data_IF_081801521332
#
_entry.id   IF_081801521332
#
_cell.length_a   1.000
_cell.length_b   1.000
_cell.length_c   1.000
_cell.angle_alpha   90.00
_cell.angle_beta   90.00
_cell.angle_gamma   90.00
#
_symmetry.space_group_name_H-M   'P 1'
#
loop_
_entity.id
_entity.type
_entity.pdbx_description
1 polymer ?
#
# COMPACT_ATOMS: atom_id res chain seq x y z
N UNK A 1 21.77 16.48 -7.92
CA UNK A 1 21.04 17.58 -8.07
C UNK A 1 20.11 16.80 -9.32
N UNK A 2 18.85 16.41 -9.39
CA UNK A 2 17.91 15.77 -10.49
C UNK A 2 16.90 16.93 -10.65
N UNK A 3 16.76 17.83 -12.41
CA UNK A 3 15.74 18.16 -12.41
C UNK A 3 14.75 17.53 -13.51
N UNK A 4 13.35 17.69 -13.19
CA UNK A 4 12.21 17.13 -14.05
C UNK A 4 11.94 18.30 -15.24
N UNK A 5 11.89 18.65 -16.29
CA UNK A 5 11.46 19.71 -16.74
C UNK A 5 11.14 18.87 -18.19
N UNK A 6 9.89 20.08 -18.87
CA UNK A 6 9.95 19.75 -20.20
C UNK A 6 10.47 20.68 -20.68
N UNK A 7 11.71 20.25 -21.88
CA UNK A 7 12.38 21.37 -22.84
C UNK A 7 11.03 21.73 -23.82
N UNK A 8 11.23 22.78 -23.91
CA UNK A 8 10.51 23.53 -25.47
C UNK A 8 9.70 24.50 -24.68
N UNK A 9 8.52 24.51 -25.97
CA UNK A 9 7.74 25.85 -26.00
C UNK A 9 6.62 25.73 -24.75
N UNK A 10 6.51 26.75 -24.37
CA UNK A 10 5.40 26.22 -22.45
C UNK A 10 4.19 25.43 -22.62
N UNK A 11 3.20 25.06 -23.84
CA UNK A 11 2.52 24.26 -24.15
C UNK A 11 2.56 22.51 -24.06
N UNK A 12 4.57 22.63 -23.77
CA UNK A 12 4.66 20.72 -24.15
C UNK A 12 5.36 20.37 -22.78
N UNK A 13 5.06 21.60 -21.39
CA UNK A 13 6.25 20.97 -20.51
C UNK A 13 5.18 19.79 -19.83
N UNK A 14 5.72 18.78 -18.99
CA UNK A 14 4.71 18.25 -18.19
C UNK A 14 4.01 18.69 -17.26
N UNK A 15 3.10 17.86 -17.34
CA UNK A 15 1.53 18.36 -16.02
C UNK A 15 1.88 17.17 -14.94
N UNK A 16 1.97 18.04 -13.70
CA UNK A 16 2.06 17.56 -12.06
C UNK A 16 0.89 17.35 -11.93
N UNK A 17 1.13 15.99 -11.07
CA UNK A 17 -0.08 15.79 -10.25
C UNK A 17 0.03 14.66 -8.37
N UNK A 18 -0.32 16.00 -7.75
CA UNK A 18 0.68 15.82 -6.04
C UNK A 18 -0.46 15.46 -5.47
N UNK A 19 -1.29 14.62 -5.67
CA UNK A 19 -2.00 13.75 -6.49
C UNK A 19 -2.84 15.12 -7.14
N UNK A 20 -3.19 16.06 -6.63
CA UNK A 20 -4.32 16.81 -7.26
C UNK A 20 -3.54 17.81 -8.40
N UNK A 21 -3.84 18.16 -9.58
CA UNK A 21 -3.79 18.44 -10.40
C UNK A 21 -2.92 19.68 -10.26
N UNK A 22 -1.53 20.11 -10.44
CA UNK A 22 -0.90 21.10 -10.38
C UNK A 22 -0.49 22.06 -11.47
N UNK A 23 -0.57 22.26 -12.20
CA UNK A 23 -0.73 22.64 -13.92
C UNK A 23 0.69 21.70 -14.46
N UNK A 24 1.39 22.58 -15.29
CA UNK A 24 2.82 22.41 -15.96
C UNK A 24 3.77 23.16 -15.19
N UNK A 25 4.61 22.05 -14.52
CA UNK A 25 5.77 22.92 -13.60
C UNK A 25 6.54 21.82 -13.71
N UNK A 26 8.38 22.34 -13.40
CA UNK A 26 9.44 22.00 -12.99
C UNK A 26 9.59 21.37 -11.52
N UNK A 27 10.50 20.74 -12.02
CA UNK A 27 10.68 20.03 -10.28
C UNK A 27 11.70 19.39 -10.09
N UNK A 28 12.72 20.36 -8.82
CA UNK A 28 14.24 20.13 -8.68
C UNK A 28 14.19 19.11 -7.37
N UNK A 29 15.17 17.79 -7.76
CA UNK A 29 14.62 16.93 -6.45
C UNK A 29 16.56 17.20 -6.25
N UNK A 30 16.88 17.64 -4.80
CA UNK A 30 18.09 17.79 -4.08
C UNK A 30 18.45 16.00 -3.14
N UNK A 31 19.53 15.24 -3.53
CA UNK A 31 19.56 13.76 -2.92
C UNK A 31 17.89 13.20 -2.56
N UNK A 32 17.20 12.96 -1.68
CA UNK A 32 16.28 12.12 -1.29
C UNK A 32 14.84 13.19 -1.56
N UNK A 33 14.95 14.33 -1.52
CA UNK A 33 13.93 15.50 -1.42
C UNK A 33 13.16 16.18 -2.67
N UNK A 34 12.14 16.48 -2.23
CA UNK A 34 11.62 17.23 -3.54
C UNK A 34 12.00 18.83 -3.03
N UNK A 35 12.89 19.66 -3.80
CA UNK A 35 13.50 20.62 -3.05
C UNK A 35 12.71 22.11 -3.24
N UNK A 36 12.34 22.03 -4.43
CA UNK A 36 11.57 22.77 -5.44
C UNK A 36 10.17 22.31 -6.18
N UNK A 37 9.28 23.15 -6.48
CA UNK A 37 8.44 22.99 -7.51
C UNK A 37 8.29 24.76 -8.09
N UNK A 38 8.06 24.51 -9.59
CA UNK A 38 8.01 26.02 -9.79
C UNK A 38 6.94 26.06 -11.24
N UNK A 39 6.68 26.79 -11.90
CA UNK A 39 6.42 27.04 -12.86
C UNK A 39 7.30 27.15 -14.01
N UNK A 40 8.52 27.36 -13.95
CA UNK A 40 9.62 27.19 -14.32
C UNK A 40 11.20 27.81 -14.01
N UNK A 41 11.82 26.45 -14.18
CA UNK A 41 13.01 26.73 -13.56
C UNK A 41 13.98 26.70 -14.33
N UNK A 42 14.81 28.28 -14.27
CA UNK A 42 15.23 28.77 -15.51
C UNK A 42 17.02 28.50 -15.72
N UNK A 43 17.58 28.40 -14.74
CA UNK A 43 18.80 28.33 -14.05
C UNK A 43 19.26 27.08 -13.27
N UNK A 44 19.95 26.21 -14.27
CA UNK A 44 19.98 24.51 -14.05
C UNK A 44 21.43 24.59 -13.44
N UNK A 45 22.00 24.60 -12.54
CA UNK A 45 23.45 24.22 -12.08
C UNK A 45 23.74 22.96 -13.26
N UNK A 46 25.00 23.23 -13.47
CA UNK A 46 25.82 22.59 -14.78
C UNK A 46 26.20 20.93 -14.04
N UNK A 47 26.06 20.62 -12.86
CA UNK A 47 26.01 19.52 -12.18
C UNK A 47 24.34 18.79 -11.98
N UNK A 48 23.61 19.51 -12.28
CA UNK A 48 22.46 18.67 -12.23
C UNK A 48 22.10 18.26 -13.54
N UNK A 49 21.45 16.65 -13.48
CA UNK A 49 20.98 15.31 -14.52
C UNK A 49 19.61 16.66 -14.71
N UNK A 50 19.25 16.27 -16.14
CA UNK A 50 17.73 16.86 -16.30
C UNK A 50 17.20 15.95 -17.19
N UNK A 51 16.06 15.23 -16.92
CA UNK A 51 15.01 14.39 -17.23
C UNK A 51 14.05 15.20 -18.37
N UNK A 52 14.36 14.63 -19.39
CA UNK A 52 12.98 15.39 -20.24
C UNK A 52 11.73 14.83 -19.96
N UNK A 53 10.70 15.42 -19.53
CA UNK A 53 9.49 14.62 -18.91
C UNK A 53 8.24 15.41 -20.00
N UNK A 54 9.07 16.42 -21.34
CA UNK A 54 8.06 16.85 -21.66
C UNK A 54 6.47 15.88 -22.46
N UNK A 55 5.44 16.47 -22.39
CA UNK A 55 3.99 15.75 -23.03
C UNK A 55 3.61 14.87 -21.80
N UNK A 56 4.24 14.62 -21.03
CA UNK A 56 4.47 12.92 -19.88
C UNK A 56 3.48 13.83 -18.41
N UNK A 57 2.45 12.78 -17.81
CA UNK A 57 2.42 12.99 -16.68
C UNK A 57 3.43 12.42 -15.77
N UNK A 58 3.61 13.29 -14.44
CA UNK A 58 4.84 13.36 -13.44
C UNK A 58 3.59 13.19 -11.99
N UNK A 59 3.58 11.95 -11.76
CA UNK A 59 2.62 11.53 -10.12
C UNK A 59 3.35 11.07 -8.96
N UNK A 60 3.19 11.37 -7.66
CA UNK A 60 3.91 10.54 -6.63
C UNK A 60 4.20 8.99 -7.49
N UNK A 61 5.02 8.58 -6.79
CA UNK A 61 5.59 7.19 -6.70
C UNK A 61 4.62 6.21 -5.88
N UNK A 62 3.83 4.80 -6.24
CA UNK A 62 3.13 4.13 -5.77
C UNK A 62 2.98 3.48 -4.22
N UNK A 63 1.87 3.63 -3.49
CA UNK A 63 2.51 2.94 -2.47
C UNK A 63 2.00 1.84 -2.41
N UNK A 64 2.47 0.29 -1.54
CA UNK A 64 2.11 -0.49 -1.61
C UNK A 64 1.96 -1.41 0.22
N UNK A 65 1.04 -1.06 0.36
CA UNK A 65 1.24 -1.43 1.75
C UNK A 65 0.53 -2.72 2.45
N UNK A 66 0.13 -3.82 1.59
CA UNK A 66 0.34 -5.23 1.89
C UNK A 66 0.99 -5.96 0.97
N UNK A 67 2.21 -6.35 0.78
CA UNK A 67 2.78 -7.47 -0.10
C UNK A 67 3.91 -8.03 1.14
N UNK A 68 3.63 -9.56 0.61
CA UNK A 68 4.09 -11.04 0.84
C UNK A 68 5.86 -10.50 0.21
N UNK A 69 6.65 -10.17 0.82
CA UNK A 69 7.90 -9.64 0.96
C UNK A 69 8.73 -10.66 0.28
N UNK A 70 8.95 -10.95 1.33
CA UNK A 70 9.79 -12.38 1.73
C UNK A 70 9.01 -13.80 0.70
N UNK A 71 7.93 -13.62 0.09
CA UNK A 71 6.88 -14.33 -0.40
C UNK A 71 6.19 -14.99 0.46
N UNK A 72 4.84 -15.86 0.19
CA UNK A 72 3.61 -16.02 0.93
C UNK A 72 3.05 -17.61 0.60
N UNK A 73 2.08 -17.83 0.41
CA UNK A 73 2.13 -19.35 0.08
C UNK A 73 2.30 -20.49 1.29
N UNK A 74 1.99 -21.68 0.86
CA UNK A 74 1.97 -22.62 1.42
C UNK A 74 1.01 -23.41 2.03
N UNK A 75 -0.48 -23.16 1.71
CA UNK A 75 -1.67 -23.57 2.42
C UNK A 75 -1.42 -25.15 1.26
N UNK A 76 -1.26 -24.84 0.29
CA UNK A 76 -1.12 -26.69 -0.45
C UNK A 76 0.02 -27.41 0.01
N UNK A 77 0.88 -27.12 1.31
CA UNK A 77 1.95 -27.71 1.24
C UNK A 77 3.51 -26.99 0.87
N UNK A 78 4.32 -27.29 1.20
CA UNK A 78 6.05 -26.82 1.09
C UNK A 78 5.74 -26.38 -0.52
N UNK A 79 5.23 -26.93 -1.57
CA UNK A 79 5.84 -26.84 -2.83
C UNK A 79 5.13 -25.50 -3.48
N UNK A 80 4.11 -25.11 -2.52
CA UNK A 80 2.76 -23.75 -3.49
C UNK A 80 3.62 -22.97 -2.31
N UNK A 81 4.64 -22.40 -1.84
CA UNK A 81 5.56 -21.64 -1.33
C UNK A 81 5.68 -20.54 -2.76
N UNK A 82 5.34 -19.25 -2.64
CA UNK A 82 5.55 -18.11 -3.79
C UNK A 82 7.28 -17.43 -3.19
N UNK A 83 7.80 -16.92 -4.38
CA UNK A 83 8.88 -16.64 -3.95
C UNK A 83 8.88 -15.24 -3.56
N UNK A 84 10.00 -14.87 -2.86
CA UNK A 84 10.42 -13.48 -2.52
C UNK A 84 10.11 -12.56 -3.68
N UNK A 85 9.81 -11.43 -3.26
CA UNK A 85 9.71 -10.14 -3.79
C UNK A 85 11.30 -9.48 -4.33
N UNK A 86 11.31 -9.14 -6.01
CA UNK A 86 12.61 -8.63 -6.22
C UNK A 86 12.53 -6.70 -6.89
N UNK A 87 13.30 -5.96 -6.55
CA UNK A 87 13.06 -4.60 -6.78
C UNK A 87 12.93 -4.16 -7.96
N UNK A 88 13.58 -5.00 -9.02
CA UNK A 88 13.01 -4.93 -10.26
C UNK A 88 11.15 -5.16 -10.68
N UNK A 89 10.60 -6.08 -9.84
CA UNK A 89 8.98 -6.16 -9.92
C UNK A 89 8.16 -5.06 -9.43
N UNK A 90 9.17 -4.31 -8.39
CA UNK A 90 8.22 -2.91 -7.90
C UNK A 90 8.72 -2.01 -8.58
N UNK A 91 9.50 -1.81 -9.39
CA UNK A 91 10.30 -0.47 -10.04
C UNK A 91 9.29 -0.07 -11.49
N UNK A 92 8.78 -1.76 -11.95
CA UNK A 92 8.02 -2.56 -13.11
C UNK A 92 6.48 -1.82 -12.81
N UNK A 93 6.50 -1.98 -11.58
CA UNK A 93 4.80 -1.41 -11.05
C UNK A 93 4.98 0.10 -10.34
N UNK A 94 6.12 0.72 -10.65
CA UNK A 94 5.91 1.75 -10.48
C UNK A 94 5.87 1.95 -8.62
N UNK A 95 6.15 1.02 -7.90
CA UNK A 95 6.18 0.93 -6.82
C UNK A 95 7.53 1.50 -6.07
N UNK A 96 7.06 2.95 -5.32
CA UNK A 96 8.37 3.33 -4.86
C UNK A 96 8.41 3.17 -2.97
N UNK A 97 7.71 2.73 -2.66
CA UNK A 97 7.13 2.47 -0.86
C UNK A 97 6.41 1.32 -0.95
N UNK A 98 6.98 0.15 -0.15
CA UNK A 98 6.66 -0.89 0.45
C UNK A 98 6.03 -1.45 1.60
N UNK A 99 5.18 -1.76 2.09
CA UNK A 99 5.11 -2.70 3.74
C UNK A 99 4.66 -3.74 3.13
N UNK A 100 6.11 -4.31 3.55
CA UNK A 100 5.99 -6.20 4.22
C UNK A 100 5.33 -6.94 4.89
N UNK A 101 4.95 -7.90 4.99
CA UNK A 101 4.54 -8.67 5.94
C UNK A 101 4.48 -9.95 5.50
N UNK A 102 3.85 -10.98 6.77
CA UNK A 102 3.60 -12.28 6.82
C UNK A 102 2.16 -12.53 6.33
N UNK A 103 2.08 -13.77 6.11
CA UNK A 103 0.54 -14.28 5.74
C UNK A 103 0.28 -15.46 6.49
N UNK A 104 -0.12 -16.36 6.11
CA UNK A 104 -0.51 -17.73 6.89
C UNK A 104 0.23 -18.70 6.94
N UNK A 105 1.70 -19.11 6.88
CA UNK A 105 2.88 -19.19 7.39
C UNK A 105 3.33 -18.01 7.81
N UNK A 106 3.42 -18.24 8.87
CA UNK A 106 4.49 -17.54 10.59
C UNK A 106 5.08 -18.43 11.20
N UNK A 107 5.19 -19.45 11.00
CA UNK A 107 6.09 -20.99 11.06
C UNK A 107 7.95 -20.99 10.18
N UNK A 108 7.23 -21.05 9.27
CA UNK A 108 8.71 -21.65 8.61
C UNK A 108 9.30 -20.15 7.50
N UNK A 109 8.74 -18.73 7.64
CA UNK A 109 8.58 -17.61 7.73
C UNK A 109 9.01 -16.25 8.42
N UNK A 110 9.90 -16.46 9.04
CA UNK A 110 9.70 -15.88 10.30
C UNK A 110 10.11 -14.11 9.89
N UNK A 111 9.87 -13.11 11.43
CA UNK A 111 9.80 -11.76 11.42
C UNK A 111 11.26 -11.02 11.08
N UNK A 112 12.16 -12.05 11.30
CA UNK A 112 13.63 -11.63 11.33
C UNK A 112 13.93 -11.86 9.70
N UNK A 113 13.09 -12.69 8.98
CA UNK A 113 13.82 -12.56 7.90
C UNK A 113 13.09 -11.59 6.94
N UNK A 114 11.70 -11.01 7.39
CA UNK A 114 11.01 -10.31 7.07
C UNK A 114 12.00 -8.93 7.19
N UNK A 115 12.59 -8.86 8.32
CA UNK A 115 12.98 -7.21 9.00
C UNK A 115 14.26 -7.40 7.45
N UNK A 116 15.15 -8.27 7.34
CA UNK A 116 16.45 -8.51 6.68
C UNK A 116 16.00 -8.24 5.31
N UNK A 117 14.64 -8.58 4.84
CA UNK A 117 14.08 -8.60 3.23
C UNK A 117 13.78 -6.67 2.90
N UNK A 118 13.22 -6.42 4.37
CA UNK A 118 12.64 -5.03 4.34
C UNK A 118 14.21 -4.10 4.48
N UNK A 119 15.07 -4.07 4.90
CA UNK A 119 16.47 -3.47 5.41
C UNK A 119 17.12 -3.57 3.98
N UNK A 120 16.97 -4.67 3.28
CA UNK A 120 17.59 -4.89 1.61
C UNK A 120 16.98 -4.20 0.97
N UNK A 121 15.43 -4.05 0.79
CA UNK A 121 15.32 -3.17 0.08
C UNK A 121 15.25 -1.93 -0.25
N UNK A 122 15.50 -1.30 1.31
CA UNK A 122 15.79 -0.12 1.75
C UNK A 122 17.20 0.60 1.17
N UNK A 123 18.59 -0.25 1.52
CA UNK A 123 19.54 -0.63 0.80
C UNK A 123 19.79 -0.34 -0.97
N UNK A 124 18.52 -0.85 -1.16
CA UNK A 124 18.61 -0.89 -2.84
C UNK A 124 17.57 0.57 -3.53
N UNK A 125 17.47 0.98 -2.32
CA UNK A 125 17.09 2.67 -2.85
C UNK A 125 15.52 3.02 -2.82
N UNK A 126 14.46 2.10 -3.02
CA UNK A 126 12.87 2.28 -2.23
C UNK A 126 12.68 2.57 -0.76
N UNK A 127 11.62 2.65 -0.42
CA UNK A 127 11.23 2.77 0.60
C UNK A 127 10.37 1.83 1.23
N UNK A 128 11.33 0.65 2.11
CA UNK A 128 10.12 -0.13 2.87
C UNK A 128 10.28 -0.85 4.37
N UNK A 129 9.10 -0.65 4.64
CA UNK A 129 8.65 -0.31 6.12
C UNK A 129 7.58 -2.22 6.69
N UNK A 130 7.29 -2.17 7.56
CA UNK A 130 6.88 -3.83 7.84
C UNK A 130 5.82 -3.59 8.68
N UNK A 131 4.97 -4.97 9.05
CA UNK A 131 4.48 -5.48 10.06
C UNK A 131 4.15 -6.14 10.82
N UNK A 132 4.57 -6.39 12.06
CA UNK A 132 5.27 -7.58 13.18
C UNK A 132 3.67 -8.73 12.93
N UNK A 133 3.92 -9.80 13.46
CA UNK A 133 2.59 -10.98 13.33
C UNK A 133 2.94 -11.50 12.23
N UNK A 134 1.64 -12.67 12.01
CA UNK A 134 1.29 -13.34 11.00
C UNK A 134 -0.14 -13.34 11.37
N UNK A 135 -0.99 -14.33 10.25
CA UNK A 135 -2.29 -14.77 10.83
C UNK A 135 -2.51 -15.33 11.84
N UNK A 136 -1.50 -15.57 12.88
CA UNK A 136 -1.59 -16.65 14.40
C UNK A 136 -1.58 -15.53 15.32
N UNK A 137 -2.47 -16.08 16.22
CA UNK A 137 -2.10 -15.40 17.80
C UNK A 137 -1.50 -16.27 18.65
N UNK A 138 -0.70 -15.92 19.52
CA UNK A 138 0.15 -14.77 19.72
C UNK A 138 1.11 -14.66 18.51
N UNK A 139 1.33 -13.44 18.42
CA UNK A 139 1.94 -12.75 17.25
C UNK A 139 3.18 -13.51 17.59
N UNK A 140 3.90 -13.75 16.32
CA UNK A 140 5.50 -14.10 16.01
C UNK A 140 6.41 -12.67 16.14
N UNK A 141 6.90 -12.37 16.37
CA UNK A 141 7.49 -10.85 17.08
C UNK A 141 8.83 -11.14 17.21
N UNK A 142 10.08 -10.50 16.70
CA UNK A 142 11.33 -9.87 16.77
C UNK A 142 11.47 -9.99 18.67
N UNK A 143 10.92 -9.32 19.10
CA UNK A 143 11.22 -8.56 20.51
C UNK A 143 10.74 -9.66 21.37
N UNK A 144 9.87 -10.23 21.13
CA UNK A 144 9.03 -11.50 21.99
C UNK A 144 7.33 -10.84 22.27
N UNK A 145 7.24 -9.33 22.26
CA UNK A 145 5.97 -8.38 21.92
C UNK A 145 5.74 -7.76 21.05
N UNK A 146 4.80 -7.57 20.74
CA UNK A 146 4.21 -6.90 19.34
C UNK A 146 4.29 -5.28 19.34
N UNK A 147 3.85 -4.80 20.93
CA UNK A 147 4.16 -3.34 20.82
C UNK A 147 5.35 -2.76 21.38
N UNK A 148 6.18 -3.91 22.14
CA UNK A 148 7.98 -3.67 21.54
C UNK A 148 8.46 -3.56 20.21
N UNK A 149 8.57 -4.29 19.59
CA UNK A 149 8.36 -4.47 18.05
C UNK A 149 8.27 -3.09 17.35
N UNK A 150 6.79 -2.65 17.73
CA UNK A 150 6.69 -1.32 17.16
C UNK A 150 7.04 -0.26 17.60
N UNK A 151 7.40 -0.01 18.81
CA UNK A 151 8.30 0.87 20.10
C UNK A 151 9.83 1.00 19.56
N UNK A 152 10.55 0.00 19.06
CA UNK A 152 11.59 -0.23 19.31
C UNK A 152 12.31 -0.22 17.72
N UNK A 153 11.83 -1.02 16.86
CA UNK A 153 12.58 -1.21 15.45
C UNK A 153 11.70 -0.08 14.60
N UNK A 154 11.99 0.56 14.27
CA UNK A 154 11.79 1.77 13.33
C UNK A 154 11.25 1.26 12.03
N UNK A 155 11.00 0.42 11.63
CA UNK A 155 10.68 0.00 10.26
C UNK A 155 8.96 -0.50 10.63
N UNK A 156 9.06 -1.29 11.57
CA UNK A 156 7.69 -1.51 12.12
C UNK A 156 6.30 -0.62 12.25
N UNK A 157 5.42 -0.67 11.45
CA UNK A 157 4.69 0.20 11.91
C UNK A 157 3.13 -0.03 12.74
N UNK A 158 2.95 -1.33 12.81
CA UNK A 158 1.85 -2.46 13.47
C UNK A 158 1.94 -3.60 13.80
N UNK A 159 1.03 -4.52 13.79
CA UNK A 159 0.83 -5.78 13.60
C UNK A 159 -0.31 -6.33 12.88
N UNK A 160 0.08 -7.68 12.23
CA UNK A 160 -1.15 -8.55 11.65
C UNK A 160 -1.82 -9.55 12.03
N UNK A 161 -2.70 -9.37 12.18
CA UNK A 161 -3.65 -10.62 12.53
C UNK A 161 -4.55 -10.91 11.19
N UNK A 162 -5.37 -12.58 11.78
CA UNK A 162 -6.17 -12.82 10.82
C UNK A 162 -7.72 -13.22 11.37
N UNK A 163 -8.82 -12.75 11.02
CA UNK A 163 -10.40 -13.05 11.68
C UNK A 163 -10.50 -12.92 10.34
N UNK A 164 -12.16 -14.32 10.92
CA UNK A 164 -13.48 -14.40 10.10
C UNK A 164 -13.07 -15.42 8.77
N UNK A 165 -11.88 -16.15 9.44
CA UNK A 165 -10.92 -16.80 7.36
C UNK A 165 -11.32 -18.30 8.43
N UNK A 166 -11.00 -19.06 7.69
CA UNK A 166 -10.81 -20.52 8.32
C UNK A 166 -9.19 -20.85 8.79
N UNK A 167 -8.67 -19.92 8.17
CA UNK A 167 -7.21 -20.07 8.68
C UNK A 167 -6.88 -19.19 10.09
N UNK A 168 -7.87 -18.60 10.29
CA UNK A 168 -7.49 -17.43 11.81
C UNK A 168 -7.39 -18.21 13.00
N UNK A 169 -6.75 -17.83 13.89
CA UNK A 169 -6.71 -18.31 15.31
C UNK A 169 -7.87 -18.23 16.16
N UNK A 170 -9.15 -17.48 15.60
CA UNK A 170 -10.28 -17.78 16.42
C UNK A 170 -9.89 -16.86 17.91
N UNK A 171 -9.14 -15.70 17.54
CA UNK A 171 -9.00 -14.70 18.83
C UNK A 171 -10.34 -14.49 19.47
N UNK A 172 -10.77 -14.73 20.59
CA UNK A 172 -11.66 -14.38 21.47
C UNK A 172 -11.78 -12.21 21.47
N UNK A 173 -12.83 -11.97 21.86
CA UNK A 173 -13.13 -10.17 21.41
C UNK A 173 -12.11 -9.45 22.42
N UNK A 174 -12.13 -10.24 23.80
CA UNK A 174 -11.03 -9.33 25.09
C UNK A 174 -9.42 -9.60 24.07
N UNK A 175 -9.12 -10.86 23.08
CA UNK A 175 -7.63 -11.23 22.97
C UNK A 175 -7.81 -9.64 21.69
N UNK A 176 -8.53 -9.74 21.07
CA UNK A 176 -8.40 -8.66 20.07
C UNK A 176 -8.55 -6.90 20.60
N UNK A 177 -8.89 -6.94 21.65
CA UNK A 177 -9.31 -6.04 22.25
C UNK A 177 -7.51 -5.17 23.19
N UNK A 178 -7.50 -6.40 23.69
CA UNK A 178 -5.82 -6.66 24.17
C UNK A 178 -5.01 -6.11 23.22
N UNK A 179 -4.73 -6.62 22.08
CA UNK A 179 -4.02 -6.26 21.20
C UNK A 179 -4.45 -4.81 20.35
N UNK A 180 -5.32 -4.65 19.74
CA UNK A 180 -5.48 -3.41 19.65
C UNK A 180 -4.82 -2.14 20.50
N UNK A 181 -5.21 -2.36 21.80
CA UNK A 181 -4.95 -1.39 22.74
C UNK A 181 -3.77 -1.39 23.15
N UNK A 182 -2.98 -2.33 23.28
CA UNK A 182 -1.27 -2.46 23.10
C UNK A 182 -0.53 -1.66 21.52
N UNK A 183 -1.33 -2.28 20.67
CA UNK A 183 -0.71 -0.99 19.60
C UNK A 183 -0.82 -0.03 19.82
N UNK A 184 -1.82 0.74 19.58
CA UNK A 184 -2.15 2.38 19.73
C UNK A 184 -1.33 2.67 21.13
N UNK A 185 -0.93 2.27 22.20
CA UNK A 185 -0.48 2.88 22.87
C UNK A 185 1.43 2.95 22.59
N UNK A 186 1.35 1.44 21.87
CA UNK A 186 2.67 1.43 21.19
C UNK A 186 3.26 2.45 20.28
N UNK A 187 1.51 2.64 18.66
CA UNK A 187 2.26 3.62 18.22
C UNK A 187 2.58 5.18 18.56
N UNK A 188 1.68 5.63 19.95
CA UNK A 188 1.81 6.56 20.57
C UNK A 188 3.14 6.83 20.82
N UNK A 189 3.53 5.81 21.56
CA UNK A 189 5.12 6.13 22.41
C UNK A 189 5.99 6.56 21.29
N UNK A 190 5.99 5.84 20.00
CA UNK A 190 6.80 5.74 19.15
C UNK A 190 6.62 6.75 17.87
N UNK A 191 5.36 7.84 18.31
CA UNK A 191 5.20 8.84 17.02
C UNK A 191 4.61 8.31 15.45
N UNK A 192 4.40 6.61 16.11
CA UNK A 192 3.93 5.81 14.45
C UNK A 192 2.53 5.50 14.34
N UNK A 193 1.40 4.71 13.48
CA UNK A 193 0.41 4.78 13.49
C UNK A 193 0.04 3.96 14.68
N UNK A 194 0.77 2.52 14.37
CA UNK A 194 0.26 1.88 15.91
C UNK A 194 -1.00 1.00 14.92
N UNK A 195 -1.12 0.21 13.94
CA UNK A 195 -1.92 -0.07 13.80
C UNK A 195 -1.98 -1.88 13.54
N UNK A 196 -3.52 -2.32 13.91
CA UNK A 196 -3.71 -3.48 13.54
C UNK A 196 -4.01 -4.31 11.97
N UNK A 197 -3.75 -4.76 10.96
CA UNK A 197 -3.97 -4.96 10.01
C UNK A 197 -4.54 -6.48 10.26
N UNK A 198 -5.75 -6.72 9.86
CA UNK A 198 -6.91 -7.71 9.29
C UNK A 198 -6.97 -8.16 8.57
N UNK A 199 -6.45 -9.46 8.24
CA UNK A 199 -7.14 -10.02 7.31
C UNK A 199 -8.00 -10.59 7.21
N UNK A 200 -8.86 -10.10 6.39
CA UNK A 200 -10.41 -10.82 6.13
C UNK A 200 -10.62 -11.76 5.39
N UNK A 201 -11.31 -13.00 6.27
CA UNK A 201 -11.71 -14.19 5.26
C UNK A 201 -13.21 -14.34 4.99
N UNK A 202 -13.91 -15.16 4.86
CA UNK A 202 -15.04 -15.77 4.34
C UNK A 202 -15.79 -16.18 4.92
N UNK A 203 -15.47 -16.27 6.46
CA UNK A 203 -16.29 -16.44 7.35
C UNK A 203 -17.96 -15.15 7.78
N UNK A 204 -19.07 -15.95 7.67
CA UNK A 204 -20.06 -14.75 8.02
C UNK A 204 -19.83 -13.61 8.86
N UNK A 205 -19.40 -14.01 9.95
CA UNK A 205 -19.11 -12.90 11.17
C UNK A 205 -18.26 -11.65 10.35
N UNK A 206 -17.49 -11.27 9.41
CA UNK A 206 -17.07 -10.67 8.76
C UNK A 206 -16.33 -9.32 10.04
N UNK A 207 -16.32 -8.49 10.04
CA UNK A 207 -15.91 -7.25 10.62
C UNK A 207 -17.24 -7.35 11.69
N UNK A 208 -17.74 -8.19 11.89
CA UNK A 208 -18.71 -8.01 13.48
C UNK A 208 -17.41 -8.01 14.56
N UNK A 209 -16.28 -8.56 15.10
CA UNK A 209 -15.54 -8.88 15.93
C UNK A 209 -14.83 -7.19 16.12
N UNK A 210 -14.96 -6.84 14.88
CA UNK A 210 -14.11 -5.10 14.71
C UNK A 210 -15.39 -4.31 15.52
N UNK A 211 -16.48 -4.51 15.18
CA UNK A 211 -17.90 -3.46 15.46
C UNK A 211 -18.09 -3.76 17.23
N UNK A 212 -17.63 -4.57 17.26
CA UNK A 212 -17.98 -5.42 18.83
C UNK A 212 -17.02 -4.81 20.11
N UNK A 213 -15.93 -4.54 19.51
CA UNK A 213 -14.53 -3.85 19.86
C UNK A 213 -14.25 -2.93 20.34
N UNK A 214 -15.09 -1.89 19.06
CA UNK A 214 -15.34 -0.33 19.11
C UNK A 214 -16.27 -0.42 20.29
N UNK A 215 -17.32 -1.49 20.40
CA UNK A 215 -18.55 -0.73 21.09
C UNK A 215 -18.23 -0.96 22.62
N UNK A 216 -17.45 -1.50 22.52
CA UNK A 216 -17.06 -1.73 24.15
C UNK A 216 -15.65 -1.03 24.52
N UNK A 217 -15.21 -0.58 23.90
CA UNK A 217 -14.02 0.38 24.08
C UNK A 217 -13.84 1.99 23.55
N UNK A 218 -13.29 2.71 24.32
CA UNK A 218 -12.99 3.98 23.68
C UNK A 218 -11.26 3.68 22.72
N UNK A 219 -11.18 2.55 22.12
CA UNK A 219 -10.35 2.50 20.73
C UNK A 219 -10.82 3.50 19.82
N UNK A 220 -10.53 4.08 19.14
CA UNK A 220 -10.57 4.95 17.78
C UNK A 220 -10.67 3.41 16.47
N UNK A 221 -11.64 3.76 15.53
CA UNK A 221 -11.70 3.08 14.57
C UNK A 221 -10.30 2.93 13.68
N UNK A 222 -9.94 4.01 13.52
CA UNK A 222 -8.72 4.25 12.89
C UNK A 222 -7.75 3.15 13.16
N UNK A 223 -7.38 2.50 14.19
CA UNK A 223 -6.21 1.51 15.06
C UNK A 223 -6.30 0.02 13.96
N UNK A 224 -7.67 -0.63 13.33
CA UNK A 224 -8.47 -1.44 12.57
C UNK A 224 -8.07 -1.15 10.89
N UNK A 225 -7.38 -1.92 10.58
CA UNK A 225 -6.93 -1.96 9.10
C UNK A 225 -7.33 -2.98 8.26
N UNK A 226 -8.91 -3.72 7.72
CA UNK A 226 -9.22 -4.77 7.29
C UNK A 226 -8.55 -4.34 6.19
N UNK A 227 -8.01 -5.78 5.27
CA UNK A 227 -7.78 -5.89 3.98
C UNK A 227 -8.66 -6.76 3.65
N UNK A 228 -8.52 -6.94 2.16
CA UNK A 228 -9.62 -8.08 1.45
C UNK A 228 -11.15 -7.85 1.67
N UNK A 229 -11.38 -6.52 1.79
CA UNK A 229 -12.88 -6.27 1.78
C UNK A 229 -13.30 -6.43 0.61
N UNK A 230 -13.23 -6.47 -0.50
CA UNK A 230 -13.49 -6.48 -1.81
C UNK A 230 -13.83 -7.99 -2.26
N UNK A 231 -13.51 -9.20 -1.18
CA UNK A 231 -13.70 -10.54 -1.54
C UNK A 231 -15.34 -10.99 -1.78
N UNK A 232 -15.96 -10.56 -1.14
CA UNK A 232 -17.38 -10.82 -1.03
C UNK A 232 -18.29 -10.03 -0.95
N UNK A 233 -19.65 -9.81 -1.60
CA UNK A 233 -20.41 -8.79 -1.00
C UNK A 233 -21.26 -8.40 0.17
N UNK A 234 -21.24 -9.54 1.01
CA UNK A 234 -21.90 -9.37 2.43
C UNK A 234 -20.36 -8.48 3.22
N UNK A 235 -19.18 -8.84 3.24
CA UNK A 235 -18.51 -7.99 3.79
C UNK A 235 -17.85 -6.54 3.04
N UNK A 236 -17.87 -6.81 2.10
CA UNK A 236 -18.09 -4.94 1.37
C UNK A 236 -19.10 -4.06 1.37
N UNK A 237 -20.30 -4.87 2.41
CA UNK A 237 -21.60 -3.78 2.80
C UNK A 237 -21.44 -3.64 4.02
N UNK A 238 -20.66 -4.34 5.21
CA UNK A 238 -19.95 -4.04 6.48
C UNK A 238 -19.17 -3.47 6.51
N UNK A 239 -18.58 -3.00 5.19
CA UNK A 239 -16.97 -2.62 4.93
C UNK A 239 -17.62 -0.92 4.60
N UNK A 240 -18.83 -0.37 4.06
CA UNK A 240 -19.39 0.67 3.92
C UNK A 240 -19.51 1.21 5.00
N UNK A 241 -20.16 0.60 6.23
CA UNK A 241 -20.61 1.30 7.49
C UNK A 241 -19.42 1.50 8.42
N UNK A 242 -18.45 0.21 8.29
CA UNK A 242 -16.95 0.86 8.84
C UNK A 242 -16.56 2.14 8.48
N UNK A 243 -16.58 2.52 6.74
CA UNK A 243 -15.98 3.95 6.29
C UNK A 243 -17.16 5.24 6.99
N UNK A 244 -18.24 4.72 7.27
CA UNK A 244 -19.27 5.95 7.44
C UNK A 244 -18.86 6.37 9.15
N UNK A 245 -18.26 4.79 9.64
CA UNK A 245 -17.33 5.45 11.06
C UNK A 245 -16.21 6.11 11.55
N UNK A 246 -15.44 6.40 10.15
CA UNK A 246 -14.12 6.96 9.93
C UNK A 246 -12.57 6.09 9.86
N UNK A 247 -13.26 4.48 9.74
CA UNK A 247 -12.32 3.43 10.00
C UNK A 247 -11.85 3.70 8.12
N UNK A 248 -10.98 3.05 7.77
CA UNK A 248 -10.18 2.72 6.99
C UNK A 248 -10.11 1.64 6.58
N UNK A 249 -10.35 1.29 4.91
CA UNK A 249 -9.91 -0.39 4.29
C UNK A 249 -9.46 -0.53 3.59
N UNK A 250 -9.08 -1.56 2.71
CA UNK A 250 -8.36 -1.65 1.98
C UNK A 250 -9.24 -2.77 1.03
N UNK A 251 -8.38 -2.63 -0.12
CA UNK A 251 -8.84 -3.21 -1.45
C UNK A 251 -7.97 -3.61 -1.79
N UNK A 252 -8.18 -5.38 -2.52
CA UNK A 252 -7.10 -5.64 -2.65
C UNK A 252 -7.25 -5.96 -4.51
N UNK A 253 -6.72 -5.95 -5.40
CA UNK A 253 -5.96 -6.18 -6.65
C UNK A 253 -6.72 -7.49 -6.98
N UNK A 254 -6.70 -7.71 -8.09
CA UNK A 254 -6.98 -9.18 -8.67
C UNK A 254 -8.29 -10.03 -9.10
N UNK A 255 -9.11 -8.97 -7.73
CA UNK A 255 -10.74 -9.53 -7.99
C UNK A 255 -11.34 -8.61 -9.56
N UNK A 256 -12.37 -9.25 -9.57
CA UNK A 256 -12.95 -8.95 -11.13
C UNK A 256 -14.34 -8.95 -10.90
N UNK A 257 -14.87 -8.52 -12.25
CA UNK A 257 -16.27 -7.55 -11.87
C UNK A 257 -16.86 -6.50 -10.99
N UNK A 258 -17.84 -7.01 -10.13
CA UNK A 258 -18.36 -6.06 -8.99
C UNK A 258 -17.25 -6.05 -7.57
N UNK A 259 -16.27 -6.89 -7.26
CA UNK A 259 -15.47 -6.92 -7.04
C UNK A 259 -14.08 -6.30 -6.86
N UNK A 260 -14.09 -6.03 -8.24
CA UNK A 260 -12.42 -5.35 -8.49
C UNK A 260 -12.74 -4.06 -7.65
N UNK A 261 -11.27 -3.86 -7.41
CA UNK A 261 -11.12 -2.23 -6.06
C UNK A 261 -11.46 -0.86 -7.18
N UNK A 262 -11.71 -0.96 -8.40
CA UNK A 262 -12.10 0.23 -9.06
C UNK A 262 -13.40 0.56 -8.92
N UNK A 263 -14.25 -0.74 -9.54
CA UNK A 263 -15.60 -0.91 -9.39
C UNK A 263 -16.28 -0.58 -7.90
N UNK A 264 -15.99 -1.22 -7.10
CA UNK A 264 -16.12 -0.82 -5.50
C UNK A 264 -15.46 0.55 -5.18
N UNK A 265 -14.57 0.99 -5.73
CA UNK A 265 -14.32 2.65 -5.30
C UNK A 265 -15.59 3.43 -6.02
N UNK A 266 -15.70 3.48 -7.29
CA UNK A 266 -16.91 3.80 -8.00
C UNK A 266 -18.36 4.35 -7.57
N UNK A 267 -18.34 2.49 -6.73
CA UNK A 267 -19.83 2.14 -5.91
C UNK A 267 -20.13 3.16 -4.46
N UNK A 268 -18.65 3.34 -3.55
CA UNK A 268 -18.28 4.19 -2.73
C UNK A 268 -18.56 5.56 -3.10
N UNK A 269 -18.08 6.06 -4.09
CA UNK A 269 -18.20 7.65 -4.30
C UNK A 269 -20.01 8.00 -5.14
N UNK A 270 -20.38 7.08 -5.69
CA UNK A 270 -21.62 7.08 -5.78
C UNK A 270 -22.59 7.05 -4.43
N UNK A 271 -22.66 6.07 -3.37
CA UNK A 271 -22.86 6.35 -1.98
C UNK A 271 -22.71 7.20 -1.75
N UNK A 272 -21.66 8.34 -1.94
CA UNK A 272 -20.75 9.66 -0.64
C UNK A 272 -20.03 9.03 0.62
N UNK A 273 -20.05 7.98 0.47
CA UNK A 273 -18.84 7.37 1.25
C UNK A 273 -17.48 8.45 1.78
N UNK A 274 -16.93 7.83 2.56
CA UNK A 274 -15.35 8.76 3.00
C UNK A 274 -14.45 8.06 1.98
N UNK A 275 -14.09 8.44 1.08
CA UNK A 275 -13.14 7.77 0.08
C UNK A 275 -11.89 7.88 0.33
N UNK A 276 -11.91 9.11 1.16
CA UNK A 276 -10.03 9.16 1.68
C UNK A 276 -10.25 8.21 2.37
N UNK A 277 -10.71 7.58 3.32
CA UNK A 277 -10.26 6.23 3.41
C UNK A 277 -9.96 4.88 2.99
N UNK A 278 -10.35 5.18 2.08
CA UNK A 278 -10.00 3.40 1.00
C UNK A 278 -8.84 3.74 0.69
N UNK A 279 -8.17 2.65 0.64
CA UNK A 279 -6.45 2.44 0.32
C UNK A 279 -6.94 1.15 -0.66
N UNK A 280 -5.56 0.87 -1.51
CA UNK A 280 -5.96 -0.46 -2.22
C UNK A 280 -4.17 -1.16 -2.68
N UNK A 281 -4.21 -1.99 -2.29
CA UNK A 281 -3.24 -3.02 -2.29
C UNK A 281 -3.16 -4.04 -3.52
N UNK A 282 -2.08 -4.43 -3.51
CA UNK A 282 -1.61 -5.64 -4.64
C UNK A 282 -1.72 -7.02 -3.91
N UNK A 283 -1.84 -6.90 -2.76
CA UNK A 283 -1.06 -8.37 -1.94
C UNK A 283 -0.43 -9.40 -2.95
N UNK A 284 0.89 -8.30 -3.35
CA UNK A 284 1.61 -9.16 -4.33
C UNK A 284 2.37 -10.24 -3.21
N UNK A 285 2.83 -11.33 -4.05
CA UNK A 285 3.48 -12.69 -3.72
C UNK A 285 2.89 -13.61 -2.92
N UNK A 286 1.96 -13.08 -2.14
CA UNK A 286 0.25 -13.43 -1.69
C UNK A 286 0.18 -14.55 -2.06
N UNK A 287 -0.55 -15.46 -2.14
CA UNK A 287 -1.02 -16.57 -2.73
C UNK A 287 -2.83 -16.83 -2.80
N UNK A 288 -3.30 -16.61 -3.83
CA UNK A 288 -4.66 -16.65 -3.87
C UNK A 288 -5.01 -18.30 -3.94
N UNK A 289 -5.98 -18.61 -3.84
CA UNK A 289 -6.35 -20.04 -3.44
C UNK A 289 -8.12 -20.29 -4.03
N UNK A 290 -8.51 -21.40 -4.72
CA UNK A 290 -9.81 -22.07 -4.89
C UNK A 290 -9.95 -22.93 -4.09
N UNK A 291 -10.91 -23.41 -3.35
CA UNK A 291 -11.20 -24.25 -2.76
C UNK A 291 -12.79 -24.92 -3.39
N UNK A 292 -12.48 -25.90 -3.04
CA UNK A 292 -14.05 -27.30 -3.55
C UNK A 292 -15.28 -27.22 -2.34
N UNK A 293 -15.87 -27.77 -2.25
CA UNK A 293 -16.68 -27.36 -1.75
C UNK A 293 -16.61 -28.32 -0.48
N UNK A 294 -16.00 -29.22 -0.59
CA UNK A 294 -15.24 -29.79 0.89
C UNK A 294 -13.94 -29.87 1.60
N UNK A 295 -13.79 -28.32 0.75
CA UNK A 295 -12.31 -27.44 1.56
C UNK A 295 -10.70 -28.06 0.75
N UNK A 296 -10.74 -28.73 -0.03
CA UNK A 296 -9.87 -29.20 -0.89
C UNK A 296 -9.71 -28.56 -1.83
N UNK A 297 -7.85 -27.62 -2.14
CA UNK A 297 -7.36 -27.25 -2.73
C UNK A 297 -7.67 -27.46 -4.13
N UNK A 298 -8.43 -26.32 -5.02
CA UNK A 298 -8.38 -26.68 -6.39
C UNK A 298 -7.13 -26.41 -7.18
N UNK A 299 -6.92 -24.71 -6.80
CA UNK A 299 -5.97 -24.13 -7.61
C UNK A 299 -5.24 -23.01 -6.91
N UNK A 300 -4.40 -22.69 -7.15
CA UNK A 300 -2.93 -21.53 -6.04
C UNK A 300 -2.30 -20.70 -7.17
N UNK A 301 -2.46 -19.98 -7.29
CA UNK A 301 -1.79 -18.50 -7.80
C UNK A 301 -0.63 -17.73 -6.86
N UNK A 302 -0.35 -17.06 -7.81
CA UNK A 302 0.63 -15.41 -6.67
C UNK A 302 0.20 -14.39 -7.59
N UNK A 303 -0.21 -13.53 -6.73
CA UNK A 303 -0.17 -12.07 -6.81
C UNK A 303 0.75 -11.34 -7.48
N UNK A 304 0.58 -10.70 -8.44
CA UNK A 304 1.86 -9.57 -8.85
C UNK A 304 2.17 -8.38 -8.25
N UNK A 305 2.79 -7.91 -8.23
CA UNK A 305 2.43 -6.00 -7.40
C UNK A 305 2.49 -5.19 -8.17
N UNK A 306 3.03 -5.63 -9.42
CA UNK A 306 2.22 -4.70 -11.09
C UNK A 306 0.80 -4.30 -11.27
N UNK A 307 -0.20 -5.34 -10.50
CA UNK A 307 -1.49 -5.22 -10.07
C UNK A 307 -2.13 -3.72 -10.11
N UNK A 308 -0.82 -3.14 -8.81
CA UNK A 308 -1.37 -2.02 -8.49
C UNK A 308 -1.49 -0.51 -9.37
N UNK A 309 -0.44 -0.69 -10.26
CA UNK A 309 -0.19 0.31 -11.25
C UNK A 309 -1.51 0.15 -12.70
N UNK A 310 -1.63 -1.09 -12.82
CA UNK A 310 -2.64 -1.71 -13.43
C UNK A 310 -4.52 -0.74 -12.66
N UNK A 311 -4.35 -1.13 -11.55
CA UNK A 311 -5.69 -1.18 -11.39
C UNK A 311 -5.95 0.52 -11.73
N UNK A 312 -4.79 1.46 -10.88
CA UNK A 312 -4.72 2.88 -11.05
C UNK A 312 -4.77 3.17 -12.54
N UNK A 313 -4.50 2.71 -13.67
CA UNK A 313 -5.36 3.05 -15.26
C UNK A 313 -5.92 2.23 -15.55
N UNK A 314 -6.51 1.15 -14.90
CA UNK A 314 -8.30 1.01 -15.26
C UNK A 314 -8.86 1.81 -14.45
N UNK A 315 -9.10 2.71 -12.93
CA UNK A 315 -9.90 3.36 -12.59
C UNK A 315 -9.80 4.94 -13.60
N UNK A 316 -8.58 5.37 -14.38
CA UNK A 316 -8.78 6.34 -14.98
C UNK A 316 -9.49 6.12 -17.20
N UNK A 317 -9.02 4.68 -17.18
CA UNK A 317 -9.54 4.48 -18.95
C UNK A 317 -10.56 4.19 -18.95
N UNK A 318 -10.83 3.16 -17.76
CA UNK A 318 -12.47 2.60 -18.20
C UNK A 318 -13.57 2.84 -17.52
N UNK A 319 -12.89 3.16 -15.90
CA UNK A 319 -14.21 3.56 -15.19
C UNK A 319 -13.82 5.02 -15.18
N UNK A 320 -13.65 6.06 -16.24
CA UNK A 320 -13.17 7.27 -16.01
C UNK A 320 -13.27 8.43 -15.47
N UNK A 321 -12.10 7.96 -14.30
CA UNK A 321 -11.74 8.78 -13.30
C UNK A 321 -10.82 9.87 -13.80
N UNK A 322 -10.72 10.87 -13.26
CA UNK A 322 -9.51 11.71 -13.98
C UNK A 322 -8.43 10.88 -13.25
N UNK A 323 -7.34 11.43 -13.18
CA UNK A 323 -5.94 10.96 -12.73
C UNK A 323 -5.97 11.74 -11.37
N UNK A 324 -6.06 12.80 -10.95
CA UNK A 324 -6.33 13.37 -9.72
C UNK A 324 -7.66 12.74 -8.82
N UNK A 325 -8.83 11.87 -9.21
CA UNK A 325 -9.41 11.20 -8.53
C UNK A 325 -9.31 9.65 -8.63
N UNK A 326 -8.03 9.53 -9.20
CA UNK A 326 -8.05 7.92 -9.15
C UNK A 326 -6.57 7.59 -7.93
N UNK A 327 -5.45 8.85 -8.11
CA UNK A 327 -4.25 8.91 -7.90
C UNK A 327 -4.00 8.40 -6.12
N UNK A 328 -5.21 8.95 -5.41
CA UNK A 328 -5.37 8.89 -4.31
C UNK A 328 -5.10 7.37 -3.17
N UNK A 329 -6.07 6.87 -4.10
CA UNK A 329 -6.29 5.26 -3.46
C UNK A 329 -4.75 4.45 -3.59
N UNK A 330 -3.81 4.71 -3.97
CA UNK A 330 -2.49 4.18 -4.31
C UNK A 330 -1.35 5.10 -4.00
N UNK A 331 -1.55 6.72 -3.30
CA UNK A 331 -0.62 7.21 -3.26
C UNK A 331 -0.90 8.12 -1.89
N UNK A 332 -1.59 9.04 -1.26
CA UNK A 332 -2.15 9.90 -0.57
C UNK A 332 -2.96 8.93 0.95
N UNK A 333 -3.57 8.36 0.39
CA UNK A 333 -4.67 7.80 1.27
C UNK A 333 -3.77 6.70 2.05
N UNK A 334 -2.89 6.02 1.42
CA UNK A 334 -2.21 5.16 1.65
C UNK A 334 -0.88 5.49 2.62
N UNK A 335 -0.28 6.84 2.64
CA UNK A 335 0.50 7.68 3.09
C UNK A 335 -0.32 7.65 4.49
N UNK A 336 -1.33 8.46 4.23
CA UNK A 336 -2.53 8.70 5.37
C UNK A 336 -2.79 7.40 6.49
N UNK A 337 -2.94 6.78 5.74
CA UNK A 337 -3.45 5.06 6.46
C UNK A 337 -1.84 4.61 7.16
N UNK A 338 -1.00 4.39 6.43
CA UNK A 338 0.27 4.02 7.55
C UNK A 338 0.94 5.12 7.97
N UNK A 339 0.67 6.12 8.36
CA UNK A 339 1.05 7.65 9.17
C UNK A 339 2.25 7.81 8.46
N UNK A 340 2.43 8.45 6.93
CA UNK A 340 3.70 8.48 6.30
C UNK A 340 3.36 9.72 5.72
N UNK A 341 2.31 10.69 5.54
CA UNK A 341 1.41 11.61 4.97
C UNK A 341 2.15 12.66 4.62
N UNK A 342 3.17 12.83 5.57
CA UNK A 342 4.56 14.01 5.86
C UNK A 342 5.42 13.96 5.04
N UNK A 343 5.80 12.43 4.28
CA UNK A 343 7.14 12.55 3.53
C UNK A 343 6.37 11.64 2.33
N UNK A 344 5.36 10.83 2.14
CA UNK A 344 5.31 10.05 0.89
C UNK A 344 3.71 10.37 0.35
N UNK A 345 3.05 9.97 -0.95
CA UNK A 345 2.40 10.16 -1.33
C UNK A 345 1.86 11.56 -1.90
N UNK A 346 2.69 12.29 -2.09
CA UNK A 346 2.41 13.38 -2.47
C UNK A 346 3.55 14.14 -3.36
N UNK A 347 3.78 14.71 -4.20
CA UNK A 347 4.28 15.71 -4.60
C UNK A 347 4.51 17.37 -3.79
N UNK A 348 5.35 17.18 -3.12
CA UNK A 348 5.20 18.40 -2.31
C UNK A 348 6.56 18.85 -1.78
N UNK A 349 7.32 20.16 -1.51
CA UNK A 349 8.90 20.07 -0.98
C UNK A 349 8.86 19.83 0.08
N UNK A 350 9.99 19.00 0.50
CA UNK A 350 10.65 18.34 1.53
C UNK A 350 9.54 16.97 1.78
N UNK A 351 8.96 16.33 0.66
CA UNK A 351 8.48 15.24 0.38
C UNK A 351 9.75 14.64 0.07
N UNK A 352 9.67 12.85 0.14
CA UNK A 352 10.92 12.03 -0.41
C UNK A 352 10.57 12.59 -1.94
N UNK A 353 11.44 12.14 -2.72
CA UNK A 353 11.71 12.42 -4.46
C UNK A 353 10.92 10.89 -5.07
N UNK A 354 9.85 10.48 -4.77
CA UNK A 354 9.28 9.33 -4.88
C UNK A 354 8.11 9.91 -6.23
N UNK A 355 8.79 9.04 -7.17
CA UNK A 355 8.28 10.13 -8.22
C UNK A 355 8.00 8.98 -9.63
N UNK A 356 6.70 9.00 -10.03
CA UNK A 356 6.51 7.98 -11.49
C UNK A 356 6.44 9.55 -12.66
N UNK A 357 7.25 8.94 -13.90
CA UNK A 357 6.65 9.85 -15.11
C UNK A 357 6.08 8.93 -15.94
N UNK A 358 4.91 9.02 -16.17
CA UNK A 358 4.03 8.22 -17.25
C UNK A 358 3.17 8.83 -18.37
N UNK A 359 3.60 7.69 -20.04
CA UNK A 359 2.93 8.28 -20.89
C UNK A 359 1.95 8.78 -21.10
N UNK A 360 1.26 9.44 -22.30
CA UNK A 360 0.21 9.94 -22.50
C UNK A 360 -0.94 8.26 -22.69
N UNK A 361 -0.32 7.17 -22.32
CA UNK A 361 -0.91 6.35 -22.93
C UNK A 361 -1.02 5.44 -21.01
N UNK A 362 -0.96 6.35 -20.43
CA UNK A 362 -0.22 6.20 -18.64
C UNK A 362 0.57 5.23 -18.78
N UNK A 363 1.30 4.65 -19.43
CA UNK A 363 2.66 3.84 -19.66
C UNK A 363 3.46 4.60 -18.73
N UNK A 364 4.46 3.04 -17.64
CA UNK A 364 5.59 4.22 -17.04
C UNK A 364 7.10 4.04 -18.17
N UNK A 365 7.01 5.48 -17.80
CA UNK A 365 8.03 5.93 -18.52
C UNK A 365 9.96 5.97 -17.89
N UNK A 366 9.62 6.43 -16.50
CA UNK A 366 10.94 6.35 -15.82
C UNK A 366 10.24 6.48 -14.10
N UNK A 367 10.86 5.91 -13.21
CA UNK A 367 10.76 5.66 -11.82
C UNK A 367 12.08 6.21 -10.93
N UNK A 368 11.78 7.23 -10.41
CA UNK A 368 12.47 7.82 -9.07
C UNK A 368 12.05 7.25 -7.37
N UNK A 369 12.81 6.98 -7.32
CA UNK A 369 12.84 6.72 -5.78
C UNK A 369 13.72 6.89 -5.21
N UNK A 370 13.68 7.84 -3.69
CA UNK A 370 14.12 8.47 -3.25
C UNK A 370 15.51 9.58 -3.47
N UNK A 371 15.04 10.30 -4.47
CA UNK A 371 16.08 10.90 -5.82
C UNK A 371 16.71 9.96 -6.76
N UNK A 372 17.63 9.32 -6.61
CA UNK A 372 18.30 8.26 -7.94
C UNK A 372 16.85 7.99 -8.75
N UNK A 373 17.60 8.10 -10.40
CA UNK A 373 16.71 7.07 -11.14
C UNK A 373 17.16 5.70 -11.14
N UNK A 374 15.79 5.00 -10.60
CA UNK A 374 16.04 3.68 -10.44
C UNK A 374 15.39 2.78 -11.80
N UNK A 375 14.70 3.69 -12.92
CA UNK A 375 14.51 3.13 -14.16
C UNK A 375 14.30 4.10 -15.61
N UNK A 376 15.32 3.95 -16.52
CA UNK A 376 14.24 4.92 -17.45
C UNK A 376 14.38 4.06 -18.35
N UNK A 377 13.68 4.03 -19.13
CA UNK A 377 12.62 3.33 -20.18
C UNK A 377 12.44 2.05 -20.01
N UNK A 378 11.66 1.16 -19.94
CA UNK A 378 11.11 -0.28 -20.91
C UNK A 378 11.30 -0.40 -21.91
N UNK A 379 12.40 -0.82 -22.70
CA UNK A 379 12.02 -1.19 -23.92
C UNK A 379 11.62 -2.43 -24.36
#
# INVERSE_FOLDING_TARGET
CLLSRGLGDGYKRQEIYAPKYLGKKDLLICNEKIEYIADQITEVPEYCEVIDAQGKYVIPGLIDQHVHVTGGGGEGSFHTRTPELQLSEMIEGGITTVVGLLGTDGITRSIENLYAKVMALNEEGVSAYMITGAYGYPSPTITGEADKDIVFIEKVLGVKLAISDHRAPNVTLDELIGLASKTRVAGMLSGKPGIVVLHMGDAEAGLEPVFEALKKTAIPEGIFRPTHVNRNPALMKQSYRFLEMGGYIDLTCGMTGEDRPADCVKECLKRGLPTEHITISSDGHGSWSNYAEDGSLLEIGVSGVRSLLKEMQYMVKENQLSLEEALPYVTSNVADAIGLNNKKGKLIEQADADILILDKNMELSSVIARGPVSYTHLR
#
